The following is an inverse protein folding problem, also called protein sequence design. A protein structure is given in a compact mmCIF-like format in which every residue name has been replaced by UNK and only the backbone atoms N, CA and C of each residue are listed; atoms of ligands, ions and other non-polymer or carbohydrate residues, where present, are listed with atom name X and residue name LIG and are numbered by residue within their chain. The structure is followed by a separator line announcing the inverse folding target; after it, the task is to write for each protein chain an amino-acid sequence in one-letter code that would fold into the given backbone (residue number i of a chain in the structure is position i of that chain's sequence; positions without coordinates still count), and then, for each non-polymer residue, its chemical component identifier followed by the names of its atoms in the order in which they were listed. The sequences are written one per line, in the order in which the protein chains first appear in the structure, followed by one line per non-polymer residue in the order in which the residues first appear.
data_IF_614834788321
#
_entry.id   IF_614834788321
#
_cell.length_a   1.000
_cell.length_b   1.000
_cell.length_c   1.000
_cell.angle_alpha   90.00
_cell.angle_beta   90.00
_cell.angle_gamma   90.00
#
_symmetry.space_group_name_H-M   'P 1'
#
loop_
_entity.id
_entity.type
_entity.pdbx_description
1 polymer ?
#
# COMPACT_ATOMS: atom_id res chain seq x y z
N UNK A 1 2.85 28.13 13.11
CA UNK A 1 2.87 26.60 12.81
C UNK A 1 4.39 26.92 12.31
N UNK A 2 5.14 25.54 13.26
CA UNK A 2 6.23 25.19 13.02
C UNK A 2 6.03 24.29 12.19
N UNK A 3 6.96 23.78 10.80
CA UNK A 3 6.63 22.31 10.06
C UNK A 3 7.20 21.12 11.74
N UNK A 4 5.91 20.13 11.52
CA UNK A 4 5.96 19.11 11.99
C UNK A 4 7.71 18.71 11.54
N UNK A 5 8.17 18.25 12.24
CA UNK A 5 9.17 17.56 11.94
C UNK A 5 9.08 16.19 11.15
N UNK A 6 9.29 15.89 10.27
CA UNK A 6 8.82 14.63 9.09
C UNK A 6 9.09 13.20 10.27
N UNK A 7 8.16 12.76 10.41
CA UNK A 7 8.54 11.87 11.21
C UNK A 7 9.16 10.62 10.13
N UNK A 8 10.60 9.99 10.77
CA UNK A 8 11.56 8.93 9.91
C UNK A 8 10.39 8.17 9.19
N UNK A 9 9.27 7.80 9.92
CA UNK A 9 8.60 7.19 9.45
C UNK A 9 7.50 7.42 8.38
N UNK A 10 7.11 8.76 8.15
CA UNK A 10 6.73 9.24 6.84
C UNK A 10 7.49 9.29 5.58
N UNK A 11 8.82 9.26 5.40
CA UNK A 11 9.80 9.11 4.24
C UNK A 11 9.55 7.61 3.95
N UNK A 12 9.91 6.43 5.04
CA UNK A 12 10.06 4.95 4.82
C UNK A 12 8.54 4.72 4.16
N UNK A 13 7.25 5.38 4.63
CA UNK A 13 5.81 5.47 4.22
C UNK A 13 5.94 6.16 2.38
N UNK A 14 6.24 6.76 2.46
CA UNK A 14 6.27 7.45 0.89
C UNK A 14 7.08 6.17 0.19
N UNK A 15 8.77 5.74 0.30
CA UNK A 15 9.26 4.92 -0.34
C UNK A 15 8.54 3.40 -0.60
N UNK A 16 8.02 2.97 0.75
CA UNK A 16 6.98 1.68 0.35
C UNK A 16 5.88 1.48 -0.91
N UNK A 17 5.63 2.77 -0.22
CA UNK A 17 4.21 3.26 -1.42
C UNK A 17 4.56 3.44 -2.82
N UNK A 18 5.86 3.90 -3.07
CA UNK A 18 6.39 4.01 -4.24
C UNK A 18 6.84 2.13 -4.91
N UNK A 19 6.89 1.86 -4.05
CA UNK A 19 7.30 0.34 -4.37
C UNK A 19 6.51 -0.48 -4.53
N UNK A 20 5.19 0.02 -3.69
CA UNK A 20 3.93 -0.76 -4.06
C UNK A 20 3.11 -0.11 -5.66
N UNK A 21 3.43 0.74 -5.95
CA UNK A 21 2.76 1.56 -7.15
C UNK A 21 3.85 1.24 -8.17
N UNK A 22 5.52 0.97 -8.59
CA UNK A 22 5.89 1.16 -9.59
C UNK A 22 6.68 -0.30 -9.14
N UNK A 23 6.15 -1.34 -8.29
CA UNK A 23 6.93 -2.87 -8.12
C UNK A 23 6.41 -3.50 -9.40
N UNK A 24 7.16 -4.51 -10.14
CA UNK A 24 6.99 -4.76 -11.69
C UNK A 24 6.23 -5.98 -11.65
N UNK A 25 6.38 -6.38 -10.18
CA UNK A 25 5.83 -8.26 -9.97
C UNK A 25 5.12 -7.97 -8.53
N UNK A 26 4.36 -9.09 -8.30
CA UNK A 26 3.61 -9.04 -7.43
C UNK A 26 4.19 -9.73 -6.25
N UNK A 27 5.71 -10.37 -6.22
CA UNK A 27 6.10 -10.22 -4.63
C UNK A 27 6.58 -9.13 -4.32
N UNK A 28 7.47 -8.05 -5.33
CA UNK A 28 8.18 -6.71 -4.58
C UNK A 28 6.82 -6.00 -3.77
N UNK A 29 5.45 -6.29 -4.91
CA UNK A 29 4.43 -5.39 -3.99
C UNK A 29 4.13 -6.00 -2.89
N UNK A 30 3.94 -6.97 -2.82
CA UNK A 30 3.55 -7.98 -1.07
C UNK A 30 4.56 -7.90 -0.11
N UNK A 31 5.47 -7.52 -0.58
CA UNK A 31 7.14 -7.49 0.56
C UNK A 31 6.54 -6.16 0.73
N UNK A 32 5.96 -5.07 -0.15
CA UNK A 32 6.31 -3.40 0.32
C UNK A 32 5.21 -3.57 1.31
N UNK A 33 3.69 -4.13 1.22
CA UNK A 33 2.55 -4.27 1.78
C UNK A 33 2.81 -4.70 3.11
N UNK A 34 4.20 -5.96 3.04
CA UNK A 34 4.46 -6.28 4.59
C UNK A 34 4.63 -5.94 5.50
N UNK A 35 5.72 -4.80 4.37
CA UNK A 35 7.17 -3.89 5.43
C UNK A 35 5.69 -2.66 5.85
N UNK A 36 4.97 -1.88 4.84
CA UNK A 36 3.56 -1.28 5.42
C UNK A 36 2.86 -1.45 6.49
N UNK A 37 2.78 -2.68 6.83
CA UNK A 37 2.49 -3.45 8.04
C UNK A 37 3.15 -3.06 9.17
N UNK A 38 4.50 -3.58 8.80
CA UNK A 38 5.51 -3.78 9.99
C UNK A 38 5.65 -2.45 10.27
N UNK A 39 5.60 -1.46 9.25
CA UNK A 39 5.57 -0.02 9.83
C UNK A 39 4.53 0.58 10.65
N UNK A 40 3.39 0.37 10.82
CA UNK A 40 1.86 0.27 12.13
C UNK A 40 1.74 1.54 11.85
N UNK A 41 1.86 2.33 10.39
CA UNK A 41 1.74 3.87 10.39
C UNK A 41 -0.14 3.58 9.91
N UNK A 42 -0.60 4.68 10.71
CA UNK A 42 -2.12 4.70 9.85
C UNK A 42 -2.09 5.69 8.59
N UNK A 43 -1.28 6.50 8.21
CA UNK A 43 -0.94 7.03 6.83
C UNK A 43 -1.16 6.02 5.38
N UNK A 44 -0.55 4.56 5.93
CA UNK A 44 -0.87 3.77 5.17
C UNK A 44 -2.23 2.74 4.58
N UNK A 45 -3.41 2.90 5.64
CA UNK A 45 -4.40 2.89 5.19
C UNK A 45 -4.87 3.03 3.90
N UNK A 46 -5.49 4.49 4.26
CA UNK A 46 -6.14 4.92 2.71
C UNK A 46 -5.15 4.62 1.58
N UNK A 47 -3.58 4.90 1.69
CA UNK A 47 -3.55 3.89 -0.11
C UNK A 47 -3.40 2.74 -0.17
N UNK A 48 -3.10 2.12 0.84
CA UNK A 48 -3.83 0.15 0.75
C UNK A 48 -5.36 -0.13 0.46
N UNK A 49 -6.23 1.03 0.40
CA UNK A 49 -7.49 1.08 0.17
C UNK A 49 -7.30 1.32 -1.40
N UNK A 50 -6.60 2.38 -1.92
CA UNK A 50 -6.57 3.22 -2.97
C UNK A 50 -5.95 2.00 -3.89
N UNK A 51 -5.12 1.58 -3.28
CA UNK A 51 -4.30 0.59 -4.53
C UNK A 51 -5.11 -0.55 -4.69
N UNK A 52 -5.93 -1.28 -3.63
CA UNK A 52 -7.32 -2.35 -3.85
C UNK A 52 -7.92 -1.67 -4.95
N UNK A 53 -8.43 -0.56 -4.88
CA UNK A 53 -9.81 -0.46 -5.67
C UNK A 53 -8.78 0.56 -7.28
N UNK A 54 -7.78 0.63 -7.32
CA UNK A 54 -6.88 1.07 -8.32
C UNK A 54 -6.48 -0.44 -9.45
N UNK A 55 -6.20 -0.77 -8.70
CA UNK A 55 -5.87 -2.28 -9.25
C UNK A 55 -7.20 -3.06 -9.53
N UNK A 56 -7.96 -3.05 -9.22
CA UNK A 56 -9.60 -3.92 -10.10
C UNK A 56 -10.09 -2.46 -11.02
N UNK A 57 -9.96 -1.63 -10.79
CA UNK A 57 -10.74 -0.75 -11.95
C UNK A 57 -9.01 -0.56 -13.06
N UNK A 58 -8.69 -1.23 -13.66
CA UNK A 58 -7.78 -1.23 -15.07
C UNK A 58 -8.45 0.00 -15.96
N UNK A 59 -7.76 1.02 -15.55
CA UNK A 59 -8.40 2.44 -16.48
C UNK A 59 -8.00 2.48 -17.63
N UNK A 60 -9.76 2.04 -18.30
CA UNK A 60 -9.78 1.95 -19.96
C UNK A 60 -9.55 0.90 -20.71
N UNK A 61 -10.39 -0.73 -20.60
CA UNK A 61 -10.83 -1.60 -21.69
C UNK A 61 -9.87 -2.23 -22.29
N UNK A 62 -8.26 -1.90 -22.22
CA UNK A 62 -7.66 -2.89 -23.28
C UNK A 62 -6.43 -3.14 -22.10
N UNK A 63 -6.29 -4.71 -22.10
CA UNK A 63 -5.44 -5.58 -21.95
C UNK A 63 -4.53 -5.61 -20.87
N UNK A 64 -4.87 -5.93 -19.96
CA UNK A 64 -3.16 -6.53 -18.80
C UNK A 64 -4.46 -7.20 -17.71
N UNK A 65 -4.36 -8.32 -18.25
CA UNK A 65 -4.66 -9.52 -17.17
C UNK A 65 -3.88 -9.53 -15.79
N UNK A 66 -5.14 -8.79 -14.73
CA UNK A 66 -5.50 -8.77 -13.39
C UNK A 66 -3.88 -9.25 -12.82
N UNK A 67 -2.99 -8.12 -13.18
CA UNK A 67 -1.79 -8.12 -12.86
C UNK A 67 -1.30 -7.98 -11.18
N UNK A 68 -2.53 -7.16 -10.45
CA UNK A 68 -2.42 -7.09 -8.67
C UNK A 68 -3.67 -7.62 -8.52
N UNK A 69 -4.42 -8.84 -9.10
CA UNK A 69 -4.96 -9.62 -7.89
C UNK A 69 -4.60 -10.23 -6.89
N UNK A 70 -3.16 -10.67 -7.01
CA UNK A 70 -2.42 -11.04 -6.14
C UNK A 70 -2.10 -10.20 -4.99
N UNK A 71 -2.70 -9.12 -5.03
CA UNK A 71 -2.09 -8.02 -3.82
C UNK A 71 -3.56 -7.77 -3.08
N UNK A 72 -4.46 -8.03 -3.79
CA UNK A 72 -5.96 -7.67 -3.34
C UNK A 72 -6.10 -8.22 -1.65
N UNK A 73 -6.03 -9.41 -2.00
CA UNK A 73 -5.81 -10.33 -0.47
C UNK A 73 -4.94 -9.89 0.42
N UNK A 74 -3.88 -9.44 -0.16
CA UNK A 74 -2.39 -9.05 1.33
C UNK A 74 -3.02 -7.56 1.53
N UNK A 75 -3.33 -6.81 0.97
CA UNK A 75 -3.91 -5.17 0.76
C UNK A 75 -5.17 -5.00 1.85
N UNK A 76 -5.95 -5.83 1.41
CA UNK A 76 -7.32 -6.58 2.89
C UNK A 76 -6.22 -6.39 4.14
N UNK A 77 -5.81 -7.48 3.93
CA UNK A 77 -5.27 -8.25 5.51
C UNK A 77 -4.67 -7.14 6.34
N UNK A 78 -3.35 -6.26 5.63
CA UNK A 78 -2.77 -5.02 5.97
C UNK A 78 -4.31 -3.96 6.17
N UNK A 79 -4.78 -4.05 5.43
CA UNK A 79 -6.22 -2.91 6.21
C UNK A 79 -6.60 -3.40 7.55
N UNK A 80 -6.81 -4.19 7.18
CA UNK A 80 -7.66 -5.31 8.61
C UNK A 80 -6.72 -5.08 9.87
N UNK A 81 -5.50 -5.38 9.79
CA UNK A 81 -4.41 -5.35 10.74
C UNK A 81 -4.35 -3.85 10.98
N UNK A 82 -3.85 -2.83 10.07
CA UNK A 82 -4.09 -1.62 10.89
C UNK A 82 -4.78 -0.60 11.10
N UNK A 83 -6.37 -1.59 10.99
CA UNK A 83 -7.58 -0.84 11.35
C UNK A 83 -7.72 -1.18 12.96
N UNK A 84 -6.85 -2.50 13.16
CA UNK A 84 -6.92 -3.42 14.33
C UNK A 84 -5.85 -3.26 15.71
N UNK A 85 -4.99 -2.45 15.17
CA UNK A 85 -3.75 -2.15 15.92
C UNK A 85 -4.22 -0.80 16.59
N UNK A 86 -4.26 -1.22 18.37
CA UNK A 86 -4.70 -0.15 19.24
C UNK A 86 -3.36 1.14 18.21
N UNK A 87 -4.12 2.42 18.30
CA UNK A 87 -3.13 3.71 17.86
C UNK A 87 -1.72 4.03 19.37
#
# INVERSE_FOLDING_TARGET
MGPAKPDPRDAQLKALLRTLEAGRTCPIRKTAIAKLVALRHPGAIAPLKQARYRMSNGVLGFGRRNYNACLTADAERAIKTLSTAPR
#
